data_IF_406924936073
#
_entry.id   IF_406924936073
#
_cell.length_a   1.000
_cell.length_b   1.000
_cell.length_c   1.000
_cell.angle_alpha   90.00
_cell.angle_beta   90.00
_cell.angle_gamma   90.00
#
_symmetry.space_group_name_H-M   'P 1'
#
loop_
_entity.id
_entity.type
_entity.pdbx_description
1 polymer ?
#
# COMPACT_ATOMS: atom_id res chain seq x y z
N UNK A 1 12.72 16.55 -11.85
CA UNK A 1 11.82 16.34 -11.10
C UNK A 1 11.04 14.98 -10.18
N UNK A 2 11.93 13.79 -10.52
CA UNK A 2 11.32 12.51 -10.88
C UNK A 2 12.22 12.39 -9.31
N UNK A 3 13.06 12.64 -8.39
CA UNK A 3 13.51 12.24 -7.22
C UNK A 3 12.46 12.39 -6.19
N UNK A 4 11.43 12.65 -6.08
CA UNK A 4 10.65 13.07 -5.07
C UNK A 4 9.38 11.85 -5.26
N UNK A 5 9.12 11.74 -6.15
CA UNK A 5 7.80 10.94 -6.46
C UNK A 5 7.95 9.04 -5.89
N UNK A 6 9.28 8.57 -6.14
CA UNK A 6 9.35 7.50 -5.29
C UNK A 6 9.78 7.60 -3.55
N UNK A 7 10.19 8.52 -3.49
CA UNK A 7 10.39 8.91 -2.09
C UNK A 7 9.21 9.25 -1.27
N UNK A 8 8.22 9.73 -1.86
CA UNK A 8 6.65 10.09 -1.86
C UNK A 8 5.57 8.76 -1.38
N UNK A 9 6.13 7.92 -2.28
CA UNK A 9 5.58 6.51 -2.23
C UNK A 9 6.18 5.47 -1.00
N UNK A 10 7.08 5.57 -0.86
CA UNK A 10 8.15 4.83 0.17
C UNK A 10 7.87 5.30 1.43
N UNK A 11 7.66 6.81 1.65
CA UNK A 11 7.36 7.04 2.93
C UNK A 11 6.01 7.00 3.18
N UNK A 12 5.11 7.52 2.30
CA UNK A 12 3.34 6.92 2.38
C UNK A 12 2.93 5.49 2.55
N UNK A 13 3.62 4.43 1.49
CA UNK A 13 3.72 3.41 2.12
C UNK A 13 4.49 2.58 3.44
N UNK A 14 5.33 3.65 4.24
CA UNK A 14 5.78 3.02 5.39
C UNK A 14 4.61 3.90 6.95
N UNK A 15 4.22 4.78 6.46
CA UNK A 15 2.64 5.52 7.23
C UNK A 15 2.15 4.74 7.22
N UNK A 16 1.76 3.96 5.93
CA UNK A 16 0.26 3.28 5.82
C UNK A 16 0.25 1.62 6.32
N UNK A 17 1.55 1.35 6.37
CA UNK A 17 2.02 0.11 7.20
C UNK A 17 2.16 0.10 8.53
N UNK A 18 2.58 1.16 9.17
CA UNK A 18 2.76 1.58 10.75
C UNK A 18 1.33 1.98 10.97
N UNK A 19 0.68 2.52 10.64
CA UNK A 19 -0.98 3.14 10.88
C UNK A 19 -2.20 1.91 10.87
N UNK A 20 -1.69 1.38 9.36
CA UNK A 20 -2.33 0.42 9.01
C UNK A 20 -2.60 -1.30 9.95
N UNK A 21 -1.29 -1.19 10.55
CA UNK A 21 -1.31 -2.55 11.60
C UNK A 21 -2.52 -1.78 12.85
N UNK A 22 -3.10 -0.40 13.21
CA UNK A 22 -3.23 -0.26 14.26
C UNK A 22 -5.01 0.25 13.98
N UNK A 23 -5.02 0.79 12.65
CA UNK A 23 -6.19 1.42 11.82
C UNK A 23 -6.43 0.41 10.12
N UNK A 24 -6.65 -0.70 9.97
CA UNK A 24 -6.65 -1.39 8.65
C UNK A 24 -7.43 -0.45 7.77
N UNK A 25 -7.84 0.34 7.99
CA UNK A 25 -9.24 1.36 7.10
C UNK A 25 -8.30 2.50 6.69
N UNK A 26 -8.27 3.24 7.84
CA UNK A 26 -7.68 4.91 8.05
C UNK A 26 -6.12 4.69 7.83
N UNK A 27 -5.37 3.81 8.00
CA UNK A 27 -4.07 3.64 8.00
C UNK A 27 -3.93 3.36 6.58
N UNK A 28 -3.84 3.13 5.39
CA UNK A 28 -3.81 2.95 3.98
C UNK A 28 -4.86 4.03 3.48
N UNK A 29 -5.59 5.23 4.40
CA UNK A 29 -5.90 6.42 3.74
C UNK A 29 -5.20 7.14 4.30
N UNK A 30 -4.56 7.31 5.03
CA UNK A 30 -3.02 8.67 5.27
C UNK A 30 -1.91 8.25 5.22
N UNK A 31 -1.76 6.83 4.46
CA UNK A 31 -0.22 6.66 3.67
C UNK A 31 -0.59 7.02 2.29
N UNK A 32 -1.73 6.99 2.16
CA UNK A 32 -2.13 7.27 0.40
C UNK A 32 -2.15 9.20 0.37
N UNK A 33 -2.43 9.78 1.70
CA UNK A 33 -2.66 10.93 1.70
C UNK A 33 -1.15 11.55 1.58
N UNK A 34 -0.58 10.98 2.59
CA UNK A 34 0.90 11.33 3.08
C UNK A 34 1.97 11.22 1.73
N UNK A 35 1.67 10.16 0.57
CA UNK A 35 2.17 9.58 -0.50
C UNK A 35 2.13 11.23 -1.49
N UNK A 36 0.70 11.40 -1.91
CA UNK A 36 0.13 12.14 -2.38
C UNK A 36 0.72 13.58 -2.28
N UNK A 37 0.81 13.98 -0.77
CA UNK A 37 0.97 15.46 -0.32
C UNK A 37 2.87 15.72 -0.38
N UNK A 38 3.62 14.44 -0.77
CA UNK A 38 5.05 14.62 -0.82
C UNK A 38 5.55 14.75 -2.38
N UNK A 39 4.35 13.86 -3.57
CA UNK A 39 4.64 14.26 -4.53
C UNK A 39 4.36 15.39 -5.28
N UNK A 40 3.48 16.00 -4.94
CA UNK A 40 2.93 17.20 -5.72
C UNK A 40 2.52 17.19 -7.09
N UNK A 41 2.04 18.20 -7.66
CA UNK A 41 1.83 18.47 -9.27
C UNK A 41 -0.12 17.76 -9.57
N UNK A 42 -0.60 18.11 -8.39
CA UNK A 42 -1.76 17.86 -8.44
C UNK A 42 -2.91 16.66 -8.14
N UNK A 43 -4.31 16.43 -8.51
CA UNK A 43 -5.05 15.21 -7.82
C UNK A 43 -4.69 13.76 -8.63
N UNK A 44 -4.25 14.22 -10.02
CA UNK A 44 -3.70 12.73 -10.89
C UNK A 44 -2.32 12.19 -10.53
N UNK A 45 -1.39 13.51 -9.99
CA UNK A 45 0.11 12.21 -9.30
C UNK A 45 -0.27 12.03 -8.17
N UNK A 46 -0.79 12.69 -7.17
CA UNK A 46 -1.64 12.49 -5.96
C UNK A 46 -1.89 10.77 -5.94
N UNK A 47 -3.16 11.13 -6.51
CA UNK A 47 -3.71 9.37 -6.41
C UNK A 47 -2.95 8.56 -7.29
N UNK A 48 -1.93 8.91 -8.30
CA UNK A 48 -1.24 7.63 -8.58
C UNK A 48 0.06 7.41 -7.19
N UNK A 49 0.54 8.24 -7.25
CA UNK A 49 1.68 7.94 -5.97
C UNK A 49 1.03 7.24 -4.82
N UNK A 50 -0.71 7.35 -4.53
CA UNK A 50 -1.61 6.99 -3.59
C UNK A 50 -1.40 4.99 -3.38
N UNK A 51 -1.48 5.31 -4.72
CA UNK A 51 -2.21 3.76 -5.78
C UNK A 51 -0.90 2.92 -5.58
N UNK A 52 0.23 3.67 -6.28
CA UNK A 52 1.46 2.45 -6.11
C UNK A 52 1.99 2.55 -4.69
N UNK A 53 1.43 2.97 -3.73
CA UNK A 53 1.94 3.09 -2.15
C UNK A 53 1.00 1.74 -1.63
N UNK A 54 -0.08 1.88 -1.84
CA UNK A 54 -0.84 0.79 -1.50
C UNK A 54 -0.80 -0.66 -2.43
N UNK A 55 -0.15 -0.87 -3.47
CA UNK A 55 -0.09 -1.96 -4.15
C UNK A 55 1.56 -2.32 -3.72
N UNK A 56 2.14 -1.20 -3.49
CA UNK A 56 3.32 -1.83 -2.73
C UNK A 56 3.22 -2.32 -1.12
N UNK A 57 2.07 -1.60 -0.82
CA UNK A 57 2.00 -2.97 0.59
C UNK A 57 1.39 -3.62 0.84
N UNK A 58 0.42 -4.39 -0.14
CA UNK A 58 -0.41 -5.49 -0.95
C UNK A 58 0.38 -6.24 -1.46
N UNK A 59 1.52 -6.49 -1.95
CA UNK A 59 2.28 -7.08 -2.70
C UNK A 59 3.78 -7.86 -1.05
N UNK A 60 4.07 -6.57 -0.43
CA UNK A 60 5.01 -6.66 0.58
C UNK A 60 4.15 -7.74 1.69
N UNK A 61 2.82 -7.27 2.28
CA UNK A 61 2.22 -8.03 2.95
C UNK A 61 2.24 -9.27 2.62
N UNK A 62 1.82 -9.53 0.99
CA UNK A 62 1.09 -11.36 0.45
C UNK A 62 2.72 -11.88 0.64
N UNK A 63 3.79 -11.17 0.33
CA UNK A 63 5.35 -11.81 -0.02
C UNK A 63 5.75 -12.03 1.98
N UNK A 64 5.39 -11.68 2.94
CA UNK A 64 5.53 -11.79 3.77
C UNK A 64 4.38 -13.50 4.67
N UNK A 65 3.33 -13.10 4.35
CA UNK A 65 2.57 -14.02 4.28
C UNK A 65 2.87 -15.90 4.04
N UNK A 66 3.37 -15.14 2.85
CA UNK A 66 3.44 -16.30 1.65
C UNK A 66 5.23 -17.09 2.67
N UNK A 67 6.16 -16.15 2.40
CA UNK A 67 7.31 -16.66 3.24
C UNK A 67 7.20 -16.92 4.66
N UNK A 68 6.36 -16.31 5.56
CA UNK A 68 6.25 -16.46 6.76
C UNK A 68 5.30 -18.05 7.06
N UNK A 69 4.77 -18.38 6.16
CA UNK A 69 3.51 -19.36 6.12
C UNK A 69 5.15 -20.30 5.67
N UNK A 70 5.33 -20.25 4.61
CA UNK A 70 6.30 -21.36 4.34
C UNK A 70 7.28 -21.78 5.46
N UNK A 71 7.90 -20.80 5.84
CA UNK A 71 8.97 -20.55 6.91
C UNK A 71 8.48 -21.50 8.22
N UNK A 72 7.06 -21.36 8.94
CA UNK A 72 6.86 -21.53 9.84
C UNK A 72 5.85 -23.04 9.89
N UNK A 73 5.54 -23.30 8.49
CA UNK A 73 4.68 -24.60 8.13
C UNK A 73 5.02 -25.35 7.14
N UNK A 74 5.93 -25.01 6.60
CA UNK A 74 6.68 -26.25 5.56
C UNK A 74 6.17 -26.36 4.65
N UNK A 75 6.24 -27.41 3.91
CA UNK A 75 5.29 -27.49 2.80
C UNK A 75 3.89 -27.26 2.73
N UNK A 76 3.26 -27.85 4.02
CA UNK A 76 1.78 -27.33 4.37
C UNK A 76 1.38 -25.51 4.31
N UNK A 77 2.56 -24.89 5.01
CA UNK A 77 2.15 -23.67 5.00
C UNK A 77 2.37 -23.02 3.36
N UNK A 78 3.32 -23.67 2.67
CA UNK A 78 3.68 -22.88 1.08
C UNK A 78 2.03 -23.61 0.49
N UNK A 79 1.62 -24.58 0.28
CA UNK A 79 0.51 -24.99 -0.59
C UNK A 79 -0.60 -24.01 -0.20
N UNK A 80 -0.68 -23.86 1.22
CA UNK A 80 -1.73 -23.29 1.88
C UNK A 80 -2.00 -21.59 1.73
N UNK A 81 -0.31 -21.28 1.65
CA UNK A 81 0.45 -20.14 1.10
C UNK A 81 -0.21 -19.80 0.03
N UNK A 82 -0.07 -20.15 -1.45
CA UNK A 82 -0.44 -20.34 -2.37
C UNK A 82 -1.79 -19.98 -2.72
N UNK A 83 -2.71 -20.83 -1.76
CA UNK A 83 -4.61 -20.19 -2.00
C UNK A 83 -4.66 -19.04 -1.47
N UNK A 84 -4.05 -19.06 -0.31
CA UNK A 84 -4.56 -18.07 0.69
C UNK A 84 -3.74 -16.47 0.08
N UNK A 85 -2.38 -16.64 -0.04
CA UNK A 85 -1.80 -15.29 -0.67
C UNK A 85 -2.59 -14.88 -2.04
N UNK A 86 -2.65 -15.54 -3.12
CA UNK A 86 -3.15 -14.58 -4.11
C UNK A 86 -4.89 -14.19 -4.28
N UNK A 87 -5.28 -14.64 -3.06
CA UNK A 87 -7.14 -14.01 -2.32
C UNK A 87 -6.15 -12.80 -1.77
N UNK A 88 -5.46 -13.08 -0.73
CA UNK A 88 -5.50 -11.89 -0.14
C UNK A 88 -4.47 -10.35 -1.22
N UNK A 89 -3.93 -11.05 -2.05
CA UNK A 89 -2.92 -10.36 -2.94
C UNK A 89 -4.41 -9.23 -3.60
N UNK A 90 -5.62 -10.03 -4.24
CA UNK A 90 -6.58 -9.30 -5.17
C UNK A 90 -7.03 -8.70 -3.80
N UNK A 91 -7.70 -9.06 -2.85
CA UNK A 91 -8.69 -8.28 -1.55
C UNK A 91 -7.63 -7.01 -1.00
N UNK A 92 -6.75 -7.44 -0.74
CA UNK A 92 -5.50 -6.07 -0.37
C UNK A 92 -4.98 -4.95 -0.84
N UNK A 93 -4.99 -6.03 -2.60
CA UNK A 93 -4.87 -4.97 -3.29
C UNK A 93 -5.89 -3.97 -3.89
N UNK A 94 -7.21 -4.37 -3.89
CA UNK A 94 -8.58 -3.70 -3.93
C UNK A 94 -8.74 -3.16 -2.74
N UNK A 95 -8.39 -3.50 -1.35
CA UNK A 95 -8.63 -2.56 -0.26
C UNK A 95 -7.95 -1.65 -0.24
N UNK A 96 -6.27 -1.94 0.32
CA UNK A 96 -5.12 -0.81 0.08
C UNK A 96 -5.22 0.19 -0.75
N UNK A 97 -5.03 -0.64 -2.26
CA UNK A 97 -4.88 0.35 -3.39
C UNK A 97 -5.80 1.67 -3.28
N UNK A 98 -7.13 1.16 -3.61
CA UNK A 98 -8.37 2.06 -3.40
C UNK A 98 -8.43 3.35 -2.35
N UNK A 99 -7.83 2.83 -0.94
CA UNK A 99 -7.92 3.47 0.13
C UNK A 99 -7.00 4.46 -0.03
N UNK A 100 -5.57 4.09 -0.32
CA UNK A 100 -4.33 4.79 -0.84
C UNK A 100 -4.41 5.79 -1.95
N UNK A 101 -5.07 5.55 -3.17
CA UNK A 101 -5.80 6.19 -4.24
C UNK A 101 -6.58 7.04 -3.46
N UNK A 102 -7.98 7.15 -2.87
CA UNK A 102 -8.34 8.49 -2.35
C UNK A 102 -8.21 9.05 -1.62
N UNK A 103 -6.69 8.72 -0.36
CA UNK A 103 -6.15 9.49 -0.35
C UNK A 103 -5.14 10.77 -0.80
N UNK A 104 -4.63 9.79 -1.62
CA UNK A 104 -3.47 10.74 -2.57
C UNK A 104 -4.22 11.47 -3.27
N UNK A 105 -5.18 11.02 -4.06
CA UNK A 105 -6.19 12.23 -4.33
C UNK A 105 -6.76 13.39 -3.92
N UNK A 106 -7.29 13.05 -2.72
CA UNK A 106 -7.66 13.94 -1.51
C UNK A 106 -6.26 14.98 -1.72
N UNK A 107 -5.01 14.30 -0.88
CA UNK A 107 -3.70 15.11 -0.97
C UNK A 107 -3.57 15.72 -2.06
N UNK A 108 -3.39 15.34 -3.41
CA UNK A 108 -3.31 15.98 -4.96
C UNK A 108 -4.13 17.05 -4.74
N UNK A 109 -5.55 17.41 -4.18
CA UNK A 109 -6.41 17.83 -4.88
C UNK A 109 -6.64 19.75 -3.83
N UNK A 110 -5.85 19.18 -2.39
CA UNK A 110 -5.17 20.20 -1.37
C UNK A 110 -4.26 20.43 -1.56
N UNK A 111 -2.79 19.94 -1.89
CA UNK A 111 -1.49 20.75 -2.38
C UNK A 111 -1.37 20.28 -4.15
N UNK A 112 -2.07 21.03 -4.79
CA UNK A 112 -1.68 21.43 -6.19
C UNK A 112 -0.18 21.80 -6.55
#
# INVERSE_FOLDING_TARGET
MANNFWTGVIVGWLVGLILGFLLPVVGPLIGGFVAGWMVRGGVGNGAKAGLIAGILGAIIIAVLLLVGGTVLLGAFGFIAGIGTSLIVIVSAFIYQGLLSLIGGAIAGAIRR
#
